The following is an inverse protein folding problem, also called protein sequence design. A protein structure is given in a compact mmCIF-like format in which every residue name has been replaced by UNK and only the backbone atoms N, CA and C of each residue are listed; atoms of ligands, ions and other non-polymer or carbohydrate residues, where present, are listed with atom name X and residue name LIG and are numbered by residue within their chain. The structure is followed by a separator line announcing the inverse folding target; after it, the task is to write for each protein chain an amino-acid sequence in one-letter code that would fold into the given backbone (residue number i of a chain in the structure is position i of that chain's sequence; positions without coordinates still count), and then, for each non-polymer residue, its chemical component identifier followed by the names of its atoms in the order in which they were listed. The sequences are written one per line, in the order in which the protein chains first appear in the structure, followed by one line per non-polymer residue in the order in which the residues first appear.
data_IF_374855131529
#
_entry.id   IF_374855131529
#
_cell.length_a   1.000
_cell.length_b   1.000
_cell.length_c   1.000
_cell.angle_alpha   90.00
_cell.angle_beta   90.00
_cell.angle_gamma   90.00
#
_symmetry.space_group_name_H-M   'P 1'
#
loop_
_entity.id
_entity.type
_entity.pdbx_description
1 polymer ?
#
# COMPACT_ATOMS: atom_id res chain seq x y z
N UNK A 1 44.57 6.99 21.33
CA UNK A 1 43.52 5.95 20.81
C UNK A 1 42.58 5.88 21.87
N UNK A 2 41.00 6.93 21.84
CA UNK A 2 40.97 6.51 22.69
C UNK A 2 39.12 6.67 22.07
N UNK A 3 38.67 5.27 21.69
CA UNK A 3 37.35 4.77 21.37
C UNK A 3 36.20 4.98 22.11
N UNK A 4 35.40 6.17 21.50
CA UNK A 4 34.15 6.54 21.99
C UNK A 4 32.91 4.85 22.35
N UNK A 5 32.75 4.77 23.45
CA UNK A 5 32.22 3.91 24.33
C UNK A 5 30.67 4.42 23.85
N UNK A 6 30.25 3.93 22.74
CA UNK A 6 28.89 4.63 22.30
C UNK A 6 27.84 3.53 23.81
N UNK A 7 27.36 4.52 24.36
CA UNK A 7 26.69 4.11 25.92
C UNK A 7 25.24 3.95 25.13
N UNK A 8 24.58 2.72 24.56
CA UNK A 8 23.26 2.44 24.33
C UNK A 8 22.61 2.05 25.60
N UNK A 9 21.95 3.53 26.20
CA UNK A 9 21.02 2.68 26.67
C UNK A 9 19.76 2.41 26.87
N UNK A 10 19.22 1.77 27.02
CA UNK A 10 17.47 1.66 26.48
C UNK A 10 16.47 2.26 27.22
N UNK A 11 16.84 3.03 28.19
CA UNK A 11 16.18 3.62 29.18
C UNK A 11 16.42 4.95 28.74
N UNK A 12 17.00 5.59 28.25
CA UNK A 12 17.98 7.01 27.73
C UNK A 12 17.34 7.23 26.51
N UNK A 13 17.21 6.12 25.71
CA UNK A 13 16.80 6.47 24.01
C UNK A 13 15.27 6.14 24.19
N UNK A 14 14.47 5.61 25.30
CA UNK A 14 12.99 5.35 25.53
C UNK A 14 12.69 6.95 26.39
N UNK A 15 13.33 7.36 27.14
CA UNK A 15 13.12 9.12 27.35
C UNK A 15 13.07 10.15 26.47
N UNK A 16 14.08 9.60 25.59
CA UNK A 16 14.31 10.74 24.40
C UNK A 16 13.37 10.11 23.30
N UNK A 17 13.01 9.07 22.77
CA UNK A 17 12.30 9.09 21.91
C UNK A 17 10.69 9.85 21.18
N UNK A 18 11.01 9.89 19.94
CA UNK A 18 9.78 11.10 19.27
C UNK A 18 9.35 10.23 18.49
N UNK A 19 8.27 10.47 18.28
CA UNK A 19 7.05 9.56 17.66
C UNK A 19 7.69 9.46 16.24
N UNK A 20 8.19 7.95 15.02
CA UNK A 20 8.39 8.42 14.17
C UNK A 20 7.56 8.95 13.62
N UNK A 21 7.50 9.95 12.12
CA UNK A 21 6.72 10.30 11.63
C UNK A 21 5.92 8.91 10.74
N UNK A 22 4.79 8.83 10.79
CA UNK A 22 4.28 7.74 10.32
C UNK A 22 4.23 7.51 8.84
N UNK A 23 5.27 6.76 8.10
CA UNK A 23 4.93 6.30 7.22
C UNK A 23 4.40 5.10 6.69
N UNK A 24 4.09 5.13 5.53
CA UNK A 24 2.92 4.40 5.16
C UNK A 24 3.28 3.58 3.99
N UNK A 25 3.23 2.14 3.75
CA UNK A 25 3.62 1.32 2.78
C UNK A 25 2.96 0.55 1.88
N UNK A 26 2.47 0.49 0.89
CA UNK A 26 1.50 0.04 -0.14
C UNK A 26 1.67 0.11 -1.46
N UNK A 27 0.22 -0.34 -2.25
CA UNK A 27 -0.13 -0.30 -3.59
C UNK A 27 -0.95 0.82 -3.90
N UNK A 28 -0.46 1.63 -4.79
CA UNK A 28 -1.32 3.07 -5.25
C UNK A 28 -2.65 2.30 -5.42
N UNK A 29 -3.59 2.83 -5.23
CA UNK A 29 -4.77 2.88 -6.61
C UNK A 29 -5.25 4.08 -6.59
N UNK A 30 -5.24 5.09 -8.36
CA UNK A 30 -5.78 6.05 -8.58
C UNK A 30 -6.93 6.31 -9.37
N UNK A 31 -7.45 6.87 -9.40
CA UNK A 31 -8.57 7.45 -10.84
C UNK A 31 -8.32 8.83 -10.77
N UNK A 32 -9.31 9.15 -12.38
CA UNK A 32 -9.12 10.72 -12.27
C UNK A 32 -10.27 10.61 -13.53
N UNK A 33 -11.25 11.79 -13.04
CA UNK A 33 -12.39 11.46 -14.07
C UNK A 33 -12.09 13.03 -13.83
N UNK A 34 -13.77 13.57 -14.86
CA UNK A 34 -14.53 14.63 -15.39
C UNK A 34 -15.31 14.85 -14.62
N UNK A 35 -14.82 16.37 -13.13
CA UNK A 35 -16.02 16.91 -12.43
C UNK A 35 -16.42 18.24 -13.03
N UNK A 36 -17.50 18.98 -12.27
CA UNK A 36 -18.06 19.78 -11.85
C UNK A 36 -17.73 20.33 -10.41
N UNK A 37 -17.81 21.47 -9.82
CA UNK A 37 -18.09 21.83 -8.57
C UNK A 37 -19.24 22.53 -8.32
N UNK A 38 -19.90 21.73 -7.84
CA UNK A 38 -21.47 22.01 -7.08
C UNK A 38 -21.51 23.04 -5.69
N UNK A 39 -22.71 23.60 -5.55
CA UNK A 39 -22.35 24.30 -4.15
C UNK A 39 -23.37 23.28 -3.48
N UNK A 40 -22.53 22.75 -2.28
CA UNK A 40 -23.23 22.23 -0.97
C UNK A 40 -23.37 20.89 -1.65
N UNK A 41 -22.74 20.18 -3.23
CA UNK A 41 -23.15 18.37 -3.51
C UNK A 41 -20.79 18.37 -3.85
N UNK A 42 -20.56 19.53 -3.89
CA UNK A 42 -18.87 19.67 -3.94
C UNK A 42 -18.65 19.00 -5.53
N UNK A 43 -17.63 17.94 -5.75
CA UNK A 43 -17.41 17.24 -7.07
C UNK A 43 -18.85 16.34 -7.56
N UNK A 44 -18.83 16.68 -8.68
CA UNK A 44 -20.00 15.90 -9.60
C UNK A 44 -19.57 15.53 -10.85
N UNK A 45 -19.87 14.55 -11.69
CA UNK A 45 -19.78 13.82 -12.84
C UNK A 45 -19.74 14.89 -13.83
N UNK A 46 -18.89 15.08 -14.59
CA UNK A 46 -19.08 16.40 -15.67
C UNK A 46 -20.08 15.86 -17.06
N UNK A 47 -20.90 16.38 -17.05
CA UNK A 47 -22.01 15.80 -18.31
C UNK A 47 -21.86 17.21 -19.43
N UNK A 48 -21.47 16.89 -20.53
CA UNK A 48 -21.57 17.60 -21.56
C UNK A 48 -22.29 18.53 -22.14
N UNK A 49 -23.70 17.47 -21.67
CA UNK A 49 -25.52 18.26 -22.20
C UNK A 49 -25.30 19.34 -20.88
N UNK A 50 -25.29 19.07 -19.63
CA UNK A 50 -25.82 20.02 -18.85
C UNK A 50 -24.66 20.96 -18.36
N UNK A 51 -23.65 20.95 -18.47
CA UNK A 51 -22.09 21.75 -17.89
C UNK A 51 -21.22 22.54 -19.32
N UNK A 52 -21.09 23.81 -18.89
CA UNK A 52 -20.36 24.37 -19.71
C UNK A 52 -19.04 23.79 -19.21
N UNK A 53 -18.34 23.41 -20.44
CA UNK A 53 -16.62 23.21 -20.58
C UNK A 53 -15.81 24.05 -20.03
N UNK A 54 -15.96 25.06 -19.78
CA UNK A 54 -14.81 26.05 -18.50
C UNK A 54 -15.25 25.95 -17.45
N UNK A 55 -16.13 25.39 -16.84
CA UNK A 55 -16.26 24.80 -15.50
C UNK A 55 -16.02 23.27 -15.16
N UNK A 56 -15.45 22.33 -16.31
CA UNK A 56 -15.35 21.28 -16.18
C UNK A 56 -13.52 21.80 -15.39
N UNK A 57 -13.50 20.23 -14.58
CA UNK A 57 -12.16 19.95 -13.58
C UNK A 57 -11.70 18.60 -13.72
N UNK A 58 -10.73 18.34 -12.91
CA UNK A 58 -10.22 16.96 -13.51
C UNK A 58 -10.07 16.77 -11.74
N UNK A 59 -11.08 15.25 -11.24
CA UNK A 59 -11.43 15.17 -10.24
C UNK A 59 -9.98 13.81 -10.03
N UNK A 60 -9.40 13.67 -9.13
CA UNK A 60 -8.47 12.84 -8.16
C UNK A 60 -8.37 11.76 -7.13
N UNK A 61 -9.06 10.89 -7.06
CA UNK A 61 -9.50 10.03 -6.22
C UNK A 61 -8.15 8.97 -5.86
N UNK A 62 -7.77 9.10 -4.66
CA UNK A 62 -5.92 8.17 -4.31
C UNK A 62 -6.06 7.54 -3.32
N UNK A 63 -6.05 6.13 -3.23
CA UNK A 63 -5.50 5.65 -2.08
C UNK A 63 -4.40 5.04 -2.17
N UNK A 64 -4.10 4.70 -0.96
CA UNK A 64 -2.70 3.60 -0.83
C UNK A 64 -3.48 2.57 0.28
N UNK A 65 -3.33 1.19 -0.60
CA UNK A 65 -4.15 0.09 0.17
C UNK A 65 -2.55 -0.48 1.14
N UNK A 66 -2.67 -0.37 2.54
CA UNK A 66 -1.16 -0.77 2.83
C UNK A 66 -1.23 -2.14 2.58
N UNK A 67 0.38 -2.31 3.02
CA UNK A 67 0.66 -3.65 2.84
C UNK A 67 0.44 -4.38 4.38
N UNK A 68 -0.05 -5.86 4.14
CA UNK A 68 -0.60 -6.35 5.23
C UNK A 68 0.76 -6.20 6.59
N UNK A 69 2.01 -6.37 5.93
CA UNK A 69 3.13 -6.28 6.80
C UNK A 69 2.70 -4.83 7.74
N UNK A 70 2.28 -3.79 7.43
CA UNK A 70 2.39 -2.50 8.16
C UNK A 70 1.26 -2.80 9.60
N UNK A 71 0.23 -3.89 9.00
CA UNK A 71 -0.46 -4.04 10.46
C UNK A 71 -2.03 -3.17 10.73
N UNK A 72 -1.97 -2.40 9.30
CA UNK A 72 -2.96 -1.34 8.83
C UNK A 72 -3.84 -1.80 8.03
N UNK A 73 -4.94 -2.03 8.37
CA UNK A 73 -6.49 -3.26 7.80
C UNK A 73 -7.37 -1.82 6.88
N UNK A 74 -6.99 -0.46 6.93
CA UNK A 74 -7.92 0.57 5.61
C UNK A 74 -7.32 1.45 4.99
N UNK A 75 -8.05 1.71 3.93
CA UNK A 75 -7.00 2.38 3.10
C UNK A 75 -6.73 3.93 3.25
N UNK A 76 -5.71 3.96 2.96
CA UNK A 76 -5.63 5.85 3.05
C UNK A 76 -5.87 6.70 1.92
N UNK A 77 -7.26 7.41 2.16
CA UNK A 77 -7.80 7.88 1.18
C UNK A 77 -7.01 9.60 0.95
N UNK A 78 -7.11 9.66 -0.40
CA UNK A 78 -6.80 11.48 -0.46
C UNK A 78 -7.82 11.82 -1.99
N UNK A 79 -8.91 12.43 -1.65
CA UNK A 79 -9.65 13.01 -3.28
C UNK A 79 -9.37 13.97 -3.01
N UNK A 80 -8.61 14.69 -4.25
CA UNK A 80 -8.04 16.18 -5.21
C UNK A 80 -8.44 16.66 -6.43
N UNK A 81 -8.27 18.07 -6.88
CA UNK A 81 -8.51 18.10 -8.14
C UNK A 81 -6.88 18.45 -8.52
N UNK A 82 -6.79 17.94 -9.81
CA UNK A 82 -5.21 18.08 -10.89
C UNK A 82 -5.25 19.85 -10.27
N UNK A 83 -5.67 20.58 -10.73
CA UNK A 83 -5.24 22.50 -10.61
C UNK A 83 -4.90 22.56 -9.14
N UNK A 84 -5.01 21.81 -8.13
CA UNK A 84 -5.24 22.40 -7.07
C UNK A 84 -3.78 22.25 -6.63
N UNK A 85 -2.89 22.86 -5.37
CA UNK A 85 -1.69 23.56 -4.81
C UNK A 85 -1.06 21.98 -4.21
N UNK A 86 -1.93 21.41 -3.47
CA UNK A 86 -1.74 19.94 -2.68
C UNK A 86 -1.34 18.78 -4.12
N UNK A 87 -2.43 18.88 -5.19
CA UNK A 87 -1.75 17.74 -6.08
C UNK A 87 -0.51 18.53 -6.93
N UNK A 88 -0.57 19.55 -7.48
CA UNK A 88 0.86 20.29 -8.31
C UNK A 88 2.15 20.80 -7.84
N UNK A 89 2.07 20.86 -6.35
CA UNK A 89 3.12 20.95 -5.73
C UNK A 89 3.54 20.35 -4.97
N UNK A 90 3.03 19.21 -4.34
CA UNK A 90 3.60 18.15 -3.19
C UNK A 90 3.10 16.69 -4.20
N UNK A 91 2.00 16.18 -4.18
CA UNK A 91 1.92 14.94 -4.40
C UNK A 91 2.55 14.67 -5.99
N UNK A 92 1.97 15.59 -6.98
CA UNK A 92 2.59 15.18 -8.47
C UNK A 92 3.97 15.51 -8.55
N UNK A 93 4.70 16.68 -7.55
CA UNK A 93 6.31 16.96 -7.83
C UNK A 93 6.86 15.64 -7.43
N UNK A 94 6.15 15.43 -6.03
CA UNK A 94 6.68 13.96 -5.50
C UNK A 94 6.86 12.39 -6.41
N UNK A 95 5.93 12.52 -6.94
CA UNK A 95 6.01 11.63 -8.07
C UNK A 95 7.11 11.36 -9.26
N UNK A 96 6.55 12.71 -10.00
CA UNK A 96 7.88 13.17 -10.99
C UNK A 96 9.01 12.96 -10.36
N UNK A 97 9.21 13.45 -8.94
CA UNK A 97 10.50 13.25 -8.60
C UNK A 97 11.04 11.51 -8.61
N UNK A 98 10.25 10.67 -8.21
CA UNK A 98 10.49 9.04 -8.58
C UNK A 98 10.54 8.89 -10.03
N UNK A 99 10.28 9.67 -11.18
CA UNK A 99 10.60 9.40 -12.21
C UNK A 99 9.17 9.01 -13.28
N UNK A 100 8.14 9.15 -12.25
CA UNK A 100 6.84 9.15 -12.99
C UNK A 100 6.91 10.18 -14.09
N UNK A 101 6.01 10.06 -15.41
CA UNK A 101 5.84 11.18 -16.18
C UNK A 101 4.15 11.09 -16.50
N UNK A 102 3.24 9.94 -15.62
CA UNK A 102 2.18 10.29 -16.47
C UNK A 102 1.34 9.06 -15.29
N UNK A 103 0.09 9.78 -14.98
CA UNK A 103 -0.42 9.34 -13.76
C UNK A 103 -0.84 7.80 -13.82
N UNK A 104 -0.86 7.27 -15.02
CA UNK A 104 -1.48 6.25 -15.30
C UNK A 104 -0.33 5.06 -15.24
N UNK A 105 1.02 5.25 -14.94
CA UNK A 105 2.11 4.77 -14.34
C UNK A 105 1.84 4.37 -12.90
N UNK A 106 1.23 5.55 -11.89
CA UNK A 106 1.02 5.48 -10.60
C UNK A 106 0.47 4.18 -10.36
N UNK A 107 -0.63 4.31 -11.20
CA UNK A 107 -1.66 2.97 -10.42
C UNK A 107 -1.48 1.59 -10.40
N UNK A 108 -0.95 1.06 -9.58
CA UNK A 108 -0.75 -0.63 -9.30
C UNK A 108 0.86 -0.35 -8.40
N UNK A 109 1.51 0.75 -8.70
CA UNK A 109 2.82 1.45 -8.24
C UNK A 109 3.09 1.01 -6.20
N UNK A 110 3.78 0.09 -6.23
CA UNK A 110 4.30 -0.41 -4.55
C UNK A 110 5.12 1.26 -4.16
N UNK A 111 4.57 1.96 -2.98
CA UNK A 111 5.16 3.18 -2.90
C UNK A 111 5.63 3.07 -1.13
N UNK A 112 6.33 4.36 -0.54
CA UNK A 112 6.47 4.94 0.67
C UNK A 112 5.92 5.96 0.73
N UNK A 113 5.08 6.50 1.13
CA UNK A 113 4.57 7.67 1.37
C UNK A 113 4.74 8.24 2.68
N UNK A 114 4.40 9.60 3.18
CA UNK A 114 4.38 10.52 4.15
C UNK A 114 2.87 11.51 4.24
N UNK A 115 1.93 11.23 5.20
CA UNK A 115 1.20 12.61 5.39
C UNK A 115 1.78 14.08 5.38
N UNK A 116 1.59 14.71 4.63
CA UNK A 116 2.28 16.24 4.90
C UNK A 116 1.46 16.94 4.75
N UNK A 117 1.32 18.38 5.94
CA UNK A 117 0.19 19.46 5.52
C UNK A 117 0.27 19.81 4.13
N UNK A 118 -0.99 20.25 4.36
CA UNK A 118 -1.10 21.04 2.96
C UNK A 118 -1.24 22.40 3.13
N UNK A 119 -1.04 23.19 4.24
CA UNK A 119 -1.57 24.35 4.44
C UNK A 119 -2.58 25.32 4.99
N UNK A 120 -3.55 23.91 4.40
CA UNK A 120 -5.08 24.33 4.06
C UNK A 120 -5.79 23.82 6.03
N UNK A 121 -6.12 24.85 6.73
CA UNK A 121 -6.74 24.86 7.44
C UNK A 121 -7.83 24.65 8.03
N UNK A 122 -8.40 24.21 8.72
CA UNK A 122 -9.99 23.48 8.85
C UNK A 122 -10.44 23.61 10.20
N UNK A 123 -11.87 23.91 10.50
CA UNK A 123 -12.06 23.74 11.88
C UNK A 123 -13.56 22.24 11.93
N UNK A 124 -12.96 20.89 12.68
CA UNK A 124 -13.89 19.98 12.59
C UNK A 124 -15.16 20.62 13.46
N UNK A 125 -15.75 19.59 13.26
CA UNK A 125 -17.37 19.65 14.09
C UNK A 125 -16.93 19.71 15.78
N UNK A 126 -15.75 19.76 15.71
CA UNK A 126 -15.74 19.67 17.77
C UNK A 126 -14.91 21.46 17.67
N UNK A 127 -15.33 22.26 16.43
CA UNK A 127 -14.25 23.47 16.75
C UNK A 127 -13.08 23.90 16.92
N UNK A 128 -12.03 22.56 16.90
CA UNK A 128 -10.87 22.56 16.72
C UNK A 128 -10.58 22.75 15.54
N UNK A 129 -8.92 23.49 15.23
CA UNK A 129 -8.48 24.01 13.90
C UNK A 129 -7.50 22.70 13.47
N UNK A 130 -7.87 22.15 12.44
CA UNK A 130 -7.12 21.47 12.00
C UNK A 130 -6.38 21.52 11.01
N UNK A 131 -5.30 20.67 10.52
CA UNK A 131 -4.50 21.22 9.17
C UNK A 131 -4.83 20.15 8.09
N UNK A 132 -5.14 20.18 6.75
CA UNK A 132 -5.55 19.13 5.83
C UNK A 132 -3.92 18.86 5.52
N UNK A 133 -4.37 17.06 5.24
CA UNK A 133 -2.59 16.58 5.07
C UNK A 133 -3.48 15.72 3.50
N UNK A 134 -1.94 15.64 2.86
CA UNK A 134 -1.55 14.84 1.49
C UNK A 134 -0.87 13.81 1.35
N UNK A 135 -0.80 13.27 0.32
CA UNK A 135 0.26 12.13 0.23
C UNK A 135 1.96 12.90 0.00
N UNK A 136 2.96 12.57 0.40
CA UNK A 136 3.81 12.99 -0.24
C UNK A 136 4.79 11.52 -0.47
N UNK A 137 5.05 11.34 -2.12
CA UNK A 137 6.18 9.71 -2.19
C UNK A 137 6.92 10.18 -1.99
N UNK A 138 8.20 9.06 -1.12
CA UNK A 138 9.30 8.87 -0.91
C UNK A 138 10.07 7.97 -1.78
N UNK A 139 9.43 7.10 -1.71
CA UNK A 139 9.85 5.81 -2.52
C UNK A 139 8.92 5.06 -3.24
N UNK A 140 9.15 4.46 -4.58
CA UNK A 140 8.68 3.64 -5.31
C UNK A 140 9.63 2.48 -5.30
N UNK A 141 8.53 1.24 -5.42
CA UNK A 141 9.26 0.03 -5.68
C UNK A 141 8.80 -0.90 -6.41
N UNK A 142 9.66 -2.01 -6.95
CA UNK A 142 9.24 -2.58 -8.47
C UNK A 142 8.29 -3.76 -8.30
N UNK A 143 8.56 -4.13 -6.73
CA UNK A 143 7.52 -5.31 -6.43
C UNK A 143 7.31 -5.13 -4.83
N UNK A 144 6.08 -6.07 -4.58
CA UNK A 144 5.40 -6.08 -3.91
C UNK A 144 6.77 -6.47 -2.39
N UNK A 145 7.31 -7.66 -2.29
CA UNK A 145 8.19 -7.84 -1.57
C UNK A 145 9.23 -7.38 -1.48
N UNK A 146 9.99 -6.52 -2.03
CA UNK A 146 10.89 -4.95 -2.06
C UNK A 146 9.98 -3.86 -1.52
N UNK A 147 8.99 -3.70 -1.84
CA UNK A 147 8.04 -2.48 -0.42
C UNK A 147 7.93 -3.43 0.85
N UNK A 148 7.74 -4.33 1.08
CA UNK A 148 7.50 -5.39 2.42
C UNK A 148 8.85 -5.77 2.80
N UNK A 149 9.81 -5.70 2.09
CA UNK A 149 11.46 -5.70 2.71
C UNK A 149 11.65 -4.41 3.00
N UNK A 150 11.06 -3.13 2.67
CA UNK A 150 11.38 -1.86 3.62
C UNK A 150 10.27 -1.45 4.41
N UNK A 151 9.12 -1.79 4.37
CA UNK A 151 8.14 -2.27 5.78
C UNK A 151 9.47 -2.57 6.76
N UNK A 152 9.13 -3.48 6.64
CA UNK A 152 10.21 -4.43 7.78
C UNK A 152 10.96 -4.35 8.26
N UNK A 153 12.24 -3.66 6.99
CA UNK A 153 13.04 -3.15 7.51
C UNK A 153 13.67 -1.88 8.09
N UNK A 154 12.69 -0.63 8.07
CA UNK A 154 12.11 0.25 8.69
C UNK A 154 11.85 0.16 9.93
N UNK A 155 11.36 -0.84 10.45
CA UNK A 155 10.90 -1.43 11.72
C UNK A 155 11.88 -1.94 12.80
N UNK A 156 12.95 -1.74 12.93
CA UNK A 156 14.19 -2.02 13.15
C UNK A 156 14.94 -1.33 13.36
N UNK A 157 15.79 0.02 12.52
CA UNK A 157 16.82 0.68 12.00
C UNK A 157 16.45 2.18 12.65
N UNK A 158 16.98 2.63 13.82
CA UNK A 158 17.33 3.72 13.63
C UNK A 158 18.51 4.46 12.86
N UNK A 159 18.44 5.01 11.91
CA UNK A 159 19.42 5.53 10.81
C UNK A 159 18.97 6.38 10.17
N UNK A 160 19.22 8.28 10.30
CA UNK A 160 19.68 8.94 9.28
C UNK A 160 19.66 8.94 8.09
N UNK A 161 18.90 9.56 6.86
CA UNK A 161 19.01 9.51 5.79
C UNK A 161 20.28 10.48 5.74
N UNK A 162 21.56 9.72 5.17
CA UNK A 162 22.72 10.01 4.61
C UNK A 162 22.42 9.77 2.75
N UNK A 163 22.62 11.01 2.35
CA UNK A 163 22.64 10.78 0.59
C UNK A 163 23.43 9.79 0.05
N UNK A 164 23.82 8.82 0.17
CA UNK A 164 24.61 8.35 -0.87
C UNK A 164 24.34 7.58 -2.69
N UNK A 165 24.46 8.46 -3.38
CA UNK A 165 24.78 7.99 -4.84
C UNK A 165 24.43 6.85 -5.17
N UNK A 166 24.08 6.61 -6.89
CA UNK A 166 24.01 5.97 -7.92
C UNK A 166 24.73 4.53 -7.59
N UNK A 167 23.88 3.06 -7.96
CA UNK A 167 24.90 1.97 -8.13
C UNK A 167 25.27 2.00 -9.37
N UNK A 168 26.34 2.53 -9.84
CA UNK A 168 27.34 1.58 -11.03
C UNK A 168 27.20 0.66 -11.15
N UNK A 169 26.81 0.03 -12.08
CA UNK A 169 26.66 -1.25 -12.76
C UNK A 169 27.66 -2.49 -11.88
N UNK A 170 27.70 -3.52 -11.66
CA UNK A 170 28.58 -4.45 -11.93
C UNK A 170 27.87 -5.96 -12.04
N UNK A 171 28.02 -6.79 -13.17
CA UNK A 171 27.52 -8.18 -13.61
C UNK A 171 28.13 -8.97 -13.09
N UNK A 172 27.05 -9.73 -12.36
CA UNK A 172 27.57 -10.99 -11.77
C UNK A 172 26.45 -11.91 -11.77
N UNK A 173 26.45 -13.39 -12.54
CA UNK A 173 25.51 -14.20 -13.35
C UNK A 173 24.50 -15.17 -12.44
N UNK A 174 24.05 -16.16 -12.92
CA UNK A 174 22.25 -16.23 -12.29
C UNK A 174 22.73 -17.69 -10.93
N UNK A 175 22.52 -17.44 -10.04
CA UNK A 175 21.75 -19.12 -9.47
C UNK A 175 20.51 -19.11 -9.41
N UNK A 176 19.65 -20.44 -10.42
CA UNK A 176 18.36 -20.79 -10.02
C UNK A 176 17.51 -21.06 -8.70
N UNK A 177 16.61 -19.94 -7.85
CA UNK A 177 16.12 -20.77 -6.54
C UNK A 177 14.59 -20.01 -7.04
N UNK A 178 13.99 -20.43 -8.43
CA UNK A 178 12.68 -19.54 -8.79
C UNK A 178 11.77 -20.61 -8.66
N UNK A 179 11.51 -21.63 -7.50
CA UNK A 179 10.05 -22.55 -6.66
C UNK A 179 9.66 -22.12 -5.52
N UNK A 180 10.56 -22.04 -4.53
CA UNK A 180 9.93 -22.15 -2.83
C UNK A 180 9.16 -21.18 -2.27
N UNK A 181 9.66 -20.02 -3.30
CA UNK A 181 8.45 -18.73 -2.97
C UNK A 181 7.23 -18.44 -3.00
N UNK A 182 7.07 -18.90 -4.52
CA UNK A 182 5.73 -18.74 -4.95
C UNK A 182 4.73 -19.84 -4.24
N UNK A 183 5.50 -20.60 -4.13
CA UNK A 183 4.91 -22.06 -2.86
C UNK A 183 4.35 -21.45 -1.81
N UNK A 184 5.30 -21.12 -1.18
CA UNK A 184 4.68 -20.75 0.41
C UNK A 184 3.52 -18.98 0.57
N UNK A 185 3.75 -18.72 -1.11
CA UNK A 185 2.06 -17.69 -0.91
C UNK A 185 1.27 -17.97 -1.15
N UNK A 186 1.49 -19.27 -2.39
CA UNK A 186 0.31 -20.07 -2.88
C UNK A 186 -0.50 -20.83 -1.97
N UNK A 187 0.07 -21.29 -0.99
CA UNK A 187 -0.33 -21.89 0.71
C UNK A 187 -0.67 -20.98 1.42
N UNK A 188 -0.45 -19.73 1.58
CA UNK A 188 -0.97 -19.00 2.44
C UNK A 188 -2.31 -18.63 1.89
N UNK A 189 -2.53 -17.98 0.97
CA UNK A 189 -3.73 -18.35 -0.14
C UNK A 189 -4.51 -19.09 -0.43
N UNK A 190 -4.25 -20.75 -0.05
CA UNK A 190 -5.21 -21.78 -0.06
C UNK A 190 -5.17 -21.44 1.30
N UNK A 191 -4.98 -21.57 2.46
CA UNK A 191 -5.13 -21.18 4.16
C UNK A 191 -6.19 -20.52 4.03
N UNK A 192 -6.04 -19.24 3.56
CA UNK A 192 -7.26 -18.30 3.46
C UNK A 192 -8.70 -18.60 3.04
N UNK A 193 -8.66 -19.10 1.75
CA UNK A 193 -9.88 -19.63 1.50
C UNK A 193 -10.13 -20.79 2.20
N UNK A 194 -9.50 -21.67 2.66
CA UNK A 194 -10.00 -23.20 3.26
C UNK A 194 -10.92 -22.58 4.66
N UNK A 195 -10.26 -21.68 5.10
CA UNK A 195 -10.79 -20.82 6.52
C UNK A 195 -12.18 -20.20 6.15
N UNK A 196 -12.12 -19.08 4.81
CA UNK A 196 -13.19 -18.92 4.69
C UNK A 196 -14.62 -19.66 4.73
N UNK A 197 -14.00 -20.77 3.42
CA UNK A 197 -14.94 -22.07 3.18
C UNK A 197 -15.55 -23.06 4.45
N UNK A 198 -14.62 -22.82 5.42
CA UNK A 198 -14.96 -23.83 6.46
C UNK A 198 -16.22 -22.62 8.14
N UNK A 199 -15.56 -21.14 7.30
CA UNK A 199 -16.30 -20.41 8.33
C UNK A 199 -18.12 -20.46 7.41
N UNK A 200 -17.56 -20.61 6.03
CA UNK A 200 -19.27 -20.24 5.62
C UNK A 200 -19.89 -22.01 5.94
N UNK A 201 -19.56 -22.60 6.06
CA UNK A 201 -20.17 -23.95 5.99
C UNK A 201 -19.53 -24.87 7.32
N UNK A 202 -19.89 -24.45 8.29
CA UNK A 202 -19.17 -24.89 9.82
C UNK A 202 -19.66 -26.52 10.17
N UNK A 203 -20.75 -26.95 9.28
CA UNK A 203 -21.49 -28.22 9.67
C UNK A 203 -21.49 -29.16 8.49
N UNK A 204 -20.83 -28.82 6.99
CA UNK A 204 -20.63 -29.19 6.16
C UNK A 204 -19.49 -28.96 5.72
N UNK A 205 -18.33 -30.03 5.32
CA UNK A 205 -17.23 -30.23 5.23
C UNK A 205 -17.19 -30.58 3.63
N UNK A 206 -17.99 -31.34 2.87
CA UNK A 206 -18.02 -31.40 2.03
C UNK A 206 -18.55 -30.14 0.86
N UNK A 207 -19.30 -29.30 1.08
CA UNK A 207 -19.87 -28.31 0.91
C UNK A 207 -18.89 -27.24 1.07
N UNK A 208 -17.64 -27.20 2.12
CA UNK A 208 -16.47 -26.46 2.06
C UNK A 208 -15.56 -27.09 1.35
N UNK A 209 -15.18 -28.36 1.25
CA UNK A 209 -14.42 -29.01 -0.01
C UNK A 209 -14.38 -28.14 -1.38
N UNK A 210 -16.01 -28.46 -1.62
CA UNK A 210 -16.53 -27.96 -3.24
C UNK A 210 -16.27 -26.47 -3.48
N UNK A 211 -16.81 -26.08 -2.08
CA UNK A 211 -16.36 -24.41 -2.50
C UNK A 211 -14.55 -23.99 -2.23
N UNK A 212 -13.88 -25.04 -1.79
CA UNK A 212 -12.31 -24.23 -1.56
C UNK A 212 -11.62 -25.14 -3.05
N UNK A 213 -12.30 -25.96 -3.60
CA UNK A 213 -11.89 -26.75 -5.31
C UNK A 213 -12.13 -25.32 -6.43
N UNK A 214 -13.47 -24.81 -6.32
CA UNK A 214 -13.77 -23.97 -7.17
C UNK A 214 -13.45 -22.83 -7.03
N UNK A 215 -13.01 -22.38 -5.84
CA UNK A 215 -11.42 -21.13 -5.71
C UNK A 215 -10.58 -21.38 -6.01
N UNK A 216 -10.00 -22.33 -5.78
CA UNK A 216 -8.58 -22.94 -6.42
C UNK A 216 -8.10 -22.33 -7.61
N UNK A 217 -9.46 -23.40 -8.39
CA UNK A 217 -9.32 -23.51 -9.86
C UNK A 217 -9.63 -21.82 -10.77
N UNK A 218 -9.67 -20.76 -9.55
CA UNK A 218 -10.13 -19.52 -10.30
C UNK A 218 -8.46 -18.40 -9.76
N UNK A 219 -7.94 -19.15 -9.44
CA UNK A 219 -6.68 -18.83 -9.02
C UNK A 219 -4.99 -20.15 -10.01
N UNK A 220 -4.85 -19.60 -10.74
CA UNK A 220 -3.77 -19.87 -11.38
C UNK A 220 -2.68 -20.50 -10.16
N UNK A 221 -2.02 -19.45 -9.55
CA UNK A 221 -0.74 -19.85 -8.37
C UNK A 221 -1.33 -20.47 -7.94
N UNK A 222 -2.48 -20.55 -6.93
CA UNK A 222 -2.56 -21.96 -6.48
C UNK A 222 -3.02 -22.81 -6.45
N UNK A 223 -3.75 -23.43 -8.14
CA UNK A 223 -3.97 -24.30 -8.62
C UNK A 223 -3.16 -25.12 -9.12
N UNK A 224 -1.69 -24.80 -9.19
CA UNK A 224 -0.37 -24.62 -9.92
C UNK A 224 0.22 -25.69 -8.68
N UNK A 225 -0.11 -25.37 -7.72
CA UNK A 225 0.90 -26.00 -6.18
C UNK A 225 0.08 -27.06 -5.78
N UNK A 226 -1.13 -26.48 -5.33
CA UNK A 226 -1.98 -26.97 -4.44
C UNK A 226 -3.67 -27.67 -5.26
N UNK A 227 -4.28 -28.49 -4.72
CA UNK A 227 -5.43 -29.13 -4.58
C UNK A 227 -6.26 -29.55 -3.17
N UNK A 228 -7.66 -29.42 -3.47
CA UNK A 228 -8.33 -29.82 -2.12
C UNK A 228 -7.80 -31.69 -1.65
N UNK A 229 -7.25 -32.07 -2.24
CA UNK A 229 -6.54 -33.35 -1.29
C UNK A 229 -5.46 -33.46 -1.33
N UNK A 230 -4.39 -32.33 -1.78
CA UNK A 230 -2.74 -32.31 -0.71
C UNK A 230 -2.61 -32.21 0.38
N UNK A 231 -1.71 -33.09 1.13
CA UNK A 231 -1.41 -33.30 2.06
C UNK A 231 -1.54 -32.16 3.11
N UNK A 232 -1.08 -30.99 2.59
CA UNK A 232 -1.20 -29.65 3.37
C UNK A 232 -2.76 -29.43 3.87
N UNK A 233 -3.24 -29.31 2.57
CA UNK A 233 -4.61 -28.20 2.85
C UNK A 233 -5.46 -29.42 2.85
N UNK A 234 -5.06 -31.16 2.82
CA UNK A 234 -6.17 -32.11 4.19
C UNK A 234 -5.82 -31.73 5.20
N UNK A 235 -4.50 -31.68 5.85
CA UNK A 235 -4.50 -31.23 7.16
C UNK A 235 -5.38 -30.13 7.68
N UNK A 236 -5.17 -28.68 6.84
CA UNK A 236 -6.02 -27.68 7.76
C UNK A 236 -7.90 -28.13 7.62
N UNK A 237 -8.37 -28.79 6.79
CA UNK A 237 -9.34 -29.59 7.09
C UNK A 237 -9.51 -30.71 8.25
N UNK A 238 -8.43 -31.04 8.79
CA UNK A 238 -8.04 -31.82 9.51
C UNK A 238 -8.34 -31.33 11.21
N UNK A 239 -7.68 -30.03 10.98
CA UNK A 239 -7.66 -29.34 12.08
C UNK A 239 -8.43 -28.37 13.07
N UNK A 240 -10.11 -28.76 12.64
CA UNK A 240 -11.42 -28.60 13.17
C UNK A 240 -11.29 -29.13 14.62
#
# INVERSE_FOLDING_TARGET
MSQATVVNDPFEAASKAAPLPAEYYGQVEVDAWFCVLEKGQGRVPYDPQQHSVDKRRTAIDMAIIPLAASGMNYPLERKMLAESKEWRNIVWQSLKALGFNSLREVNGAWVKVKLVPTGRKYTNSAGEEKEATTFKFLAVYDSEEECEAACLGTAGEDDEPTPTAAPQASSEQPQPQANNGERATALQFAQIIVQQALAAFPNDLNAAKTRVTQEFAKMPIVSKYFTVDSPEIAALFAQQ
#
